data_IF_511834852637
#
_entry.id   IF_511834852637
#
_cell.length_a   1.000
_cell.length_b   1.000
_cell.length_c   1.000
_cell.angle_alpha   90.00
_cell.angle_beta   90.00
_cell.angle_gamma   90.00
#
_symmetry.space_group_name_H-M   'P 1'
#
loop_
_entity.id
_entity.type
_entity.pdbx_description
1 polymer ?
#
# COMPACT_ATOMS: atom_id res chain seq x y z
N UNK A 1 11.17 -14.86 -45.45
CA UNK A 1 10.64 -13.47 -44.86
C UNK A 1 12.11 -13.16 -43.70
N UNK A 2 12.91 -12.52 -44.82
CA UNK A 2 14.19 -12.03 -43.89
C UNK A 2 14.37 -11.24 -43.36
N UNK A 3 14.84 -11.03 -41.62
CA UNK A 3 15.09 -10.47 -41.15
C UNK A 3 16.38 -9.60 -41.14
N UNK A 4 16.19 -8.61 -41.39
CA UNK A 4 17.93 -8.05 -40.95
C UNK A 4 17.85 -7.27 -39.42
N UNK A 5 18.67 -7.37 -38.60
CA UNK A 5 19.25 -6.52 -37.51
C UNK A 5 19.68 -5.09 -38.04
N UNK A 6 19.53 -4.40 -37.17
CA UNK A 6 19.88 -2.73 -36.64
C UNK A 6 20.41 -2.73 -35.46
N UNK A 7 22.08 -2.98 -35.53
CA UNK A 7 22.42 -2.60 -34.45
C UNK A 7 21.74 -0.80 -33.97
N UNK A 8 22.03 -0.73 -32.99
CA UNK A 8 21.94 0.91 -32.48
C UNK A 8 23.23 0.96 -31.39
N UNK A 9 24.29 1.80 -31.63
CA UNK A 9 25.13 1.87 -30.57
C UNK A 9 24.73 3.20 -29.61
N UNK A 10 24.50 3.05 -28.85
CA UNK A 10 24.05 4.25 -27.79
C UNK A 10 25.43 4.10 -26.32
N UNK A 11 26.11 5.65 -26.83
CA UNK A 11 27.53 5.31 -25.98
C UNK A 11 26.58 5.94 -24.59
N UNK A 12 27.10 5.96 -23.43
CA UNK A 12 26.65 6.21 -22.30
C UNK A 12 28.11 6.34 -21.58
N UNK A 13 27.88 8.02 -20.76
CA UNK A 13 29.02 8.82 -19.93
C UNK A 13 29.37 7.52 -18.73
N UNK A 14 30.43 7.22 -18.20
CA UNK A 14 30.76 6.78 -17.45
C UNK A 14 30.66 7.76 -15.90
N UNK A 15 29.60 7.71 -14.98
CA UNK A 15 30.07 8.73 -13.78
C UNK A 15 30.21 7.99 -12.63
N UNK A 16 31.23 8.34 -11.90
CA UNK A 16 32.54 7.89 -11.30
C UNK A 16 31.38 7.21 -10.23
N UNK A 17 32.30 6.55 -9.35
CA UNK A 17 32.03 5.41 -8.16
C UNK A 17 32.41 6.69 -7.17
N UNK A 18 31.96 6.74 -6.17
CA UNK A 18 31.49 7.73 -4.60
C UNK A 18 30.81 8.69 -4.22
N UNK A 19 30.62 7.21 -2.59
CA UNK A 19 29.34 7.96 -2.20
C UNK A 19 28.04 7.25 -1.89
N UNK A 20 28.22 5.59 -1.17
CA UNK A 20 27.04 5.74 -0.42
C UNK A 20 26.68 6.13 0.45
N UNK A 21 25.83 6.84 0.77
CA UNK A 21 24.76 7.95 1.76
C UNK A 21 23.84 6.75 1.17
N UNK A 22 23.81 6.04 2.37
CA UNK A 22 22.13 5.21 3.05
C UNK A 22 21.09 6.55 3.23
N UNK A 23 20.75 6.38 1.92
CA UNK A 23 19.14 7.61 2.31
C UNK A 23 18.33 6.83 2.74
N UNK A 24 18.18 7.03 3.94
CA UNK A 24 17.02 5.99 4.64
C UNK A 24 15.62 6.26 3.83
N UNK A 25 14.91 6.14 2.78
CA UNK A 25 14.19 6.64 1.95
C UNK A 25 12.72 5.39 2.43
N UNK A 26 12.45 5.66 3.86
CA UNK A 26 11.47 5.20 4.09
C UNK A 26 10.39 6.09 3.03
N UNK A 27 9.18 5.09 2.53
CA UNK A 27 8.48 5.61 1.57
C UNK A 27 8.91 4.40 0.31
N UNK A 28 8.99 3.17 0.36
CA UNK A 28 8.70 2.16 -0.60
C UNK A 28 6.77 2.32 -0.66
N UNK A 29 6.52 3.37 -1.74
CA UNK A 29 4.79 3.45 -2.14
C UNK A 29 5.10 2.23 -3.43
N UNK A 30 4.56 1.10 -2.94
CA UNK A 30 4.19 0.31 -4.18
C UNK A 30 3.46 0.93 -5.40
N UNK A 31 3.49 0.81 -6.48
CA UNK A 31 2.93 1.21 -7.73
C UNK A 31 1.55 0.03 -7.14
N UNK A 32 0.50 0.99 -6.49
CA UNK A 32 -0.57 0.03 -6.64
C UNK A 32 -1.91 0.83 -5.82
N UNK A 33 -1.92 1.71 -4.94
CA UNK A 33 -2.82 2.11 -4.35
C UNK A 33 -4.10 3.24 -5.09
N UNK A 34 -4.80 2.38 -5.84
CA UNK A 34 -5.85 2.74 -6.42
C UNK A 34 -6.86 2.94 -5.55
N UNK A 35 -6.44 3.86 -4.42
CA UNK A 35 -7.96 4.46 -3.57
C UNK A 35 -7.23 5.81 -3.06
N UNK A 36 -8.01 6.59 -2.63
CA UNK A 36 -7.59 8.03 -2.12
C UNK A 36 -7.13 7.05 -0.79
N UNK A 37 -5.87 7.53 -0.25
CA UNK A 37 -5.31 7.23 0.97
C UNK A 37 -5.83 8.01 1.36
N UNK A 38 -7.17 7.68 2.59
CA UNK A 38 -7.70 9.08 2.98
C UNK A 38 -6.73 10.07 3.66
N UNK A 39 -7.61 11.45 3.16
CA UNK A 39 -6.49 12.59 3.96
C UNK A 39 -6.98 12.45 5.74
N UNK A 40 -5.59 12.38 6.30
CA UNK A 40 -6.33 12.19 7.51
C UNK A 40 -6.99 14.07 7.61
N UNK A 41 -7.80 13.83 8.77
CA UNK A 41 -8.40 15.22 9.83
C UNK A 41 -7.58 15.93 10.38
N UNK A 42 -7.35 17.26 10.27
CA UNK A 42 -6.69 18.47 10.72
C UNK A 42 -7.57 18.09 11.87
N UNK A 43 -6.48 17.93 13.15
CA UNK A 43 -6.71 18.58 14.34
C UNK A 43 -7.03 19.68 14.84
N UNK A 44 -8.12 20.03 15.30
CA UNK A 44 -8.41 21.37 15.84
C UNK A 44 -7.66 22.14 16.45
N UNK A 45 -7.40 23.74 16.04
CA UNK A 45 -6.43 24.49 16.88
C UNK A 45 -7.58 25.32 17.90
N UNK A 46 -7.33 24.80 18.93
CA UNK A 46 -7.76 26.28 19.75
C UNK A 46 -6.61 27.58 20.29
N UNK A 47 -7.76 28.69 20.07
CA UNK A 47 -6.76 30.05 20.33
C UNK A 47 -7.12 30.28 21.98
N UNK A 48 -6.00 30.99 22.80
CA UNK A 48 -5.76 30.77 23.89
C UNK A 48 -6.57 31.38 24.99
N UNK A 49 -7.86 32.17 24.64
CA UNK A 49 -8.11 33.00 25.89
C UNK A 49 -9.30 32.36 26.56
N UNK A 50 -10.30 31.09 25.87
CA UNK A 50 -11.41 30.19 27.01
C UNK A 50 -11.39 29.18 26.20
N UNK A 51 -10.61 27.70 26.16
CA UNK A 51 -10.53 26.76 25.14
C UNK A 51 -10.40 25.54 25.37
N UNK A 52 -11.52 24.78 25.88
CA UNK A 52 -11.41 23.39 25.59
C UNK A 52 -10.23 22.75 24.31
N UNK A 53 -9.45 22.19 24.45
CA UNK A 53 -8.98 21.36 23.32
C UNK A 53 -9.72 21.13 22.10
N UNK A 54 -9.85 21.32 21.15
CA UNK A 54 -10.56 20.86 19.59
C UNK A 54 -10.58 19.28 19.62
N UNK A 55 -11.48 18.70 19.16
CA UNK A 55 -11.26 17.45 18.72
C UNK A 55 -10.34 17.41 18.24
N UNK A 56 -9.28 15.63 17.31
CA UNK A 56 -8.72 15.44 16.00
C UNK A 56 -9.33 15.27 15.15
N UNK A 57 -9.21 15.15 14.46
CA UNK A 57 -10.18 15.04 12.80
C UNK A 57 -9.41 13.14 12.61
N UNK A 58 -10.85 12.53 12.14
CA UNK A 58 -11.02 11.30 11.72
C UNK A 58 -9.59 11.07 10.74
N UNK A 59 -9.12 9.93 10.92
CA UNK A 59 -8.84 9.47 9.45
C UNK A 59 -9.50 8.52 8.37
N UNK A 60 -9.34 9.18 7.26
CA UNK A 60 -10.10 8.59 6.34
C UNK A 60 -10.12 6.96 5.74
N UNK A 61 -10.66 5.79 5.29
CA UNK A 61 -10.50 4.91 5.09
C UNK A 61 -9.29 4.01 3.63
N UNK A 62 -8.62 3.86 3.86
CA UNK A 62 -7.67 2.97 2.52
C UNK A 62 -8.56 2.26 1.79
N UNK A 63 -8.35 2.63 -0.02
CA UNK A 63 -8.43 1.93 -0.62
C UNK A 63 -8.03 0.81 -1.32
N UNK A 64 -7.90 -0.19 -2.33
CA UNK A 64 -7.67 -1.30 -2.33
C UNK A 64 -5.62 -1.18 -3.01
N UNK A 65 -5.29 -1.76 -1.55
CA UNK A 65 -3.44 -1.97 -1.88
C UNK A 65 -2.98 -0.43 -0.82
N UNK A 66 -4.10 0.13 -0.47
CA UNK A 66 -3.76 1.91 0.35
C UNK A 66 -4.21 1.28 1.62
N UNK A 67 -3.36 2.03 2.60
CA UNK A 67 -3.40 1.93 3.69
C UNK A 67 -4.48 2.92 4.25
N UNK A 68 -4.66 2.43 5.61
CA UNK A 68 -5.58 3.63 5.86
C UNK A 68 -5.30 5.07 6.96
N UNK A 69 -6.03 6.12 6.81
CA UNK A 69 -5.96 7.16 7.47
C UNK A 69 -5.43 7.51 8.42
N UNK A 70 -4.82 8.58 9.06
CA UNK A 70 -4.26 8.63 10.03
C UNK A 70 -5.39 9.36 10.98
N UNK A 71 -5.68 9.25 12.24
CA UNK A 71 -6.46 9.59 13.35
C UNK A 71 -5.68 10.73 13.30
N UNK A 72 -6.39 12.34 13.79
CA UNK A 72 -5.91 13.58 14.39
C UNK A 72 -5.63 13.47 15.49
N UNK A 73 -4.36 14.10 16.36
CA UNK A 73 -4.05 14.27 17.68
C UNK A 73 -5.69 15.30 18.47
N UNK A 74 -6.03 15.10 19.70
CA UNK A 74 -6.95 16.28 19.92
C UNK A 74 -6.15 17.11 20.51
N UNK A 75 -6.42 18.46 20.33
CA UNK A 75 -5.65 19.24 21.20
C UNK A 75 -5.74 19.57 23.09
N UNK A 76 -4.35 19.92 23.11
CA UNK A 76 -4.57 19.98 24.91
C UNK A 76 -5.63 21.47 25.08
N UNK A 77 -6.25 21.04 26.15
CA UNK A 77 -7.32 22.04 26.44
C UNK A 77 -6.63 23.12 27.39
N UNK A 78 -6.53 24.41 27.19
CA UNK A 78 -5.56 25.43 27.74
C UNK A 78 -5.66 25.47 29.37
N UNK A 79 -4.25 25.21 29.96
CA UNK A 79 -4.57 25.77 31.53
C UNK A 79 -4.70 26.77 31.65
N UNK A 80 -5.63 27.37 32.21
CA UNK A 80 -6.20 28.69 33.11
C UNK A 80 -4.69 29.20 33.33
N UNK A 81 -3.81 30.32 33.29
CA UNK A 81 -2.82 31.22 33.85
C UNK A 81 -3.28 30.61 35.21
N UNK A 82 -1.89 30.88 35.90
CA UNK A 82 -1.86 30.84 37.54
C UNK A 82 -1.49 32.20 38.32
N UNK A 83 -2.42 33.12 37.41
CA UNK A 83 -2.38 34.72 38.05
C UNK A 83 -2.83 34.53 39.53
N UNK A 84 -2.67 33.58 40.32
CA UNK A 84 -3.15 34.07 41.38
C UNK A 84 -4.47 34.20 42.21
N UNK A 85 -5.36 34.41 41.40
CA UNK A 85 -6.63 34.53 41.95
C UNK A 85 -7.31 32.71 41.99
N UNK A 86 -7.58 32.37 43.77
CA UNK A 86 -8.02 31.11 43.91
C UNK A 86 -9.31 30.87 43.80
N UNK A 87 -10.14 31.47 42.82
CA UNK A 87 -11.43 30.98 42.77
C UNK A 87 -11.64 31.07 41.29
N UNK A 88 -12.01 30.03 40.72
CA UNK A 88 -13.14 29.44 39.92
C UNK A 88 -12.29 28.94 38.55
N UNK A 89 -10.72 28.67 38.23
CA UNK A 89 -10.27 28.13 36.82
C UNK A 89 -11.25 27.16 36.72
N UNK A 90 -11.76 26.56 36.00
CA UNK A 90 -12.10 25.04 35.31
C UNK A 90 -10.98 24.61 34.55
N UNK A 91 -10.45 23.61 34.75
CA UNK A 91 -9.60 23.07 33.93
C UNK A 91 -10.10 22.82 32.50
N UNK A 92 -9.39 23.66 31.49
CA UNK A 92 -10.19 23.22 30.13
C UNK A 92 -9.93 21.92 29.71
N UNK A 93 -10.58 21.04 29.63
CA UNK A 93 -10.66 19.58 28.99
C UNK A 93 -9.66 19.23 27.82
N UNK A 94 -9.09 18.63 27.59
CA UNK A 94 -7.95 18.26 26.62
C UNK A 94 -9.53 18.07 25.40
N UNK A 95 -9.20 17.99 24.09
CA UNK A 95 -9.88 17.54 23.10
C UNK A 95 -9.63 16.01 23.19
N UNK A 96 -10.87 15.06 22.75
CA UNK A 96 -11.04 13.83 22.19
C UNK A 96 -10.13 13.36 20.81
N UNK A 97 -9.17 12.32 21.13
CA UNK A 97 -8.24 11.82 19.40
C UNK A 97 -9.23 11.39 18.46
N UNK A 98 -9.15 11.86 17.45
CA UNK A 98 -9.98 11.16 16.01
C UNK A 98 -9.41 9.99 16.38
N UNK A 99 -10.65 9.10 15.29
CA UNK A 99 -10.51 7.89 15.07
C UNK A 99 -9.65 8.00 13.62
N UNK A 100 -8.42 6.50 13.32
CA UNK A 100 -8.09 6.38 12.87
C UNK A 100 -8.84 5.47 11.72
N UNK A 101 -8.43 5.58 10.39
CA UNK A 101 -8.89 5.06 9.26
C UNK A 101 -8.39 3.58 9.07
N UNK A 102 -9.37 2.75 8.56
CA UNK A 102 -9.55 1.47 8.17
C UNK A 102 -8.58 1.15 6.92
N UNK A 103 -8.11 0.40 6.84
CA UNK A 103 -7.42 0.16 4.96
C UNK A 103 -8.03 -0.88 4.35
N UNK A 104 -7.60 -0.82 2.46
CA UNK A 104 -8.00 -1.47 2.25
C UNK A 104 -7.42 -2.80 2.58
N UNK A 105 -7.52 -3.54 0.90
CA UNK A 105 -7.33 -4.89 1.05
C UNK A 105 -6.01 -5.01 1.02
N UNK A 106 -4.92 -5.46 1.60
CA UNK A 106 -3.00 -5.65 2.05
C UNK A 106 -2.90 -4.75 2.29
N UNK A 107 -3.57 -3.34 2.63
CA UNK A 107 -2.99 -2.34 3.05
C UNK A 107 -3.32 -2.64 5.00
N UNK A 108 -2.34 -1.61 5.48
CA UNK A 108 -2.28 -1.64 7.34
C UNK A 108 -3.35 -0.68 7.61
N UNK A 109 -4.17 -0.54 9.05
CA UNK A 109 -4.87 0.15 9.40
C UNK A 109 -3.96 1.38 9.96
N UNK A 110 -4.63 2.55 9.31
CA UNK A 110 -4.10 4.16 10.39
C UNK A 110 -3.80 4.06 11.83
N UNK A 111 -3.09 4.79 12.75
CA UNK A 111 -2.93 4.98 13.97
C UNK A 111 -3.16 5.96 14.36
N UNK A 112 -3.06 6.14 15.60
CA UNK A 112 -3.42 8.09 15.86
C UNK A 112 -1.63 8.67 15.57
N UNK A 113 -1.99 9.56 14.80
CA UNK A 113 -0.92 10.69 14.43
C UNK A 113 -0.22 9.85 12.92
N UNK A 114 0.01 8.49 12.62
CA UNK A 114 0.35 7.89 11.87
C UNK A 114 -0.79 7.35 10.84
N UNK A 115 -0.42 7.45 9.29
CA UNK A 115 -1.18 6.58 8.25
C UNK A 115 -0.91 5.18 8.46
N UNK A 116 -1.49 4.77 7.77
CA UNK A 116 -1.39 2.89 7.91
C UNK A 116 -0.49 2.65 6.56
N UNK A 117 0.19 1.83 6.10
CA UNK A 117 1.41 1.12 5.33
C UNK A 117 0.25 1.25 4.19
N UNK A 118 0.99 1.11 3.00
CA UNK A 118 0.48 0.56 1.32
C UNK A 118 0.59 -1.05 1.44
N UNK A 119 -0.12 -1.85 0.68
CA UNK A 119 0.37 -3.34 0.56
C UNK A 119 1.22 -3.26 -0.63
N UNK A 120 1.86 -4.43 -0.78
CA UNK A 120 2.60 -4.84 -1.97
C UNK A 120 1.77 -6.31 -2.64
N UNK A 121 1.43 -5.96 -4.03
CA UNK A 121 0.23 -6.32 -4.59
C UNK A 121 1.12 -6.38 -6.16
N UNK A 122 1.34 -7.97 -6.83
CA UNK A 122 1.63 -8.02 -8.10
C UNK A 122 3.70 -7.53 -8.33
N UNK A 123 4.11 -8.54 -8.37
CA UNK A 123 5.84 -7.60 -8.67
C UNK A 123 6.37 -7.55 -9.97
N UNK A 124 4.67 -8.19 -10.98
CA UNK A 124 5.36 -8.31 -12.36
C UNK A 124 3.83 -7.68 -12.61
N UNK A 125 2.95 -8.72 -12.65
CA UNK A 125 1.91 -8.48 -12.83
C UNK A 125 0.67 -8.30 -12.28
N UNK A 126 -0.62 -7.38 -12.55
CA UNK A 126 -1.52 -6.99 -11.44
C UNK A 126 -2.96 -6.84 -12.35
N UNK A 127 -3.77 -8.09 -12.02
CA UNK A 127 -4.75 -8.33 -13.59
C UNK A 127 -6.04 -7.81 -12.15
N UNK A 128 -6.75 -6.41 -12.63
CA UNK A 128 -7.62 -6.59 -11.94
C UNK A 128 -9.35 -6.89 -12.42
N UNK A 129 -9.10 -6.54 -13.67
CA UNK A 129 -10.45 -7.25 -14.75
C UNK A 129 -10.16 -8.06 -15.83
N UNK A 130 -11.04 -8.37 -16.26
CA UNK A 130 -10.65 -9.07 -17.60
C UNK A 130 -9.88 -10.42 -17.80
N UNK A 131 -9.34 -10.68 -18.62
CA UNK A 131 -8.73 -11.87 -19.05
C UNK A 131 -7.12 -11.40 -19.79
N UNK A 132 -6.42 -12.39 -19.16
CA UNK A 132 -4.94 -11.93 -19.38
C UNK A 132 -4.65 -13.39 -19.66
N UNK A 133 -3.73 -13.57 -21.30
CA UNK A 133 -3.49 -15.00 -21.75
C UNK A 133 -1.72 -14.91 -21.87
N UNK A 134 -1.08 -15.96 -20.84
CA UNK A 134 0.12 -16.07 -21.15
C UNK A 134 0.82 -17.49 -21.79
N UNK A 135 1.76 -17.16 -22.58
CA UNK A 135 2.20 -17.85 -23.58
C UNK A 135 3.37 -17.79 -23.06
N UNK A 136 4.37 -19.32 -23.06
CA UNK A 136 5.92 -19.41 -22.78
C UNK A 136 6.30 -17.60 -22.66
N UNK A 137 5.76 -17.93 -21.22
CA UNK A 137 6.17 -16.81 -20.19
C UNK A 137 7.18 -16.87 -18.84
N UNK A 138 8.18 -16.21 -18.76
CA UNK A 138 9.01 -16.56 -17.54
C UNK A 138 8.77 -15.61 -16.44
N UNK A 139 8.65 -15.44 -15.25
CA UNK A 139 8.67 -14.36 -13.71
C UNK A 139 9.81 -14.74 -13.30
N UNK A 140 10.97 -13.96 -13.03
CA UNK A 140 11.96 -13.91 -12.32
C UNK A 140 12.34 -13.03 -11.56
N UNK A 141 12.54 -13.15 -9.94
CA UNK A 141 13.03 -12.67 -9.49
C UNK A 141 12.21 -11.15 -8.97
N UNK A 142 10.65 -11.29 -9.51
CA UNK A 142 9.83 -10.46 -8.68
C UNK A 142 9.47 -9.96 -7.53
N UNK A 143 9.07 -9.21 -7.00
CA UNK A 143 9.04 -8.98 -5.31
C UNK A 143 7.35 -8.05 -5.06
N UNK A 144 7.08 -8.95 -4.46
CA UNK A 144 6.15 -8.10 -3.94
C UNK A 144 5.68 -7.41 -2.12
N UNK A 145 6.35 -6.43 -1.98
CA UNK A 145 6.54 -6.03 -0.25
C UNK A 145 5.85 -5.13 -0.06
N UNK A 146 5.31 -5.49 1.11
CA UNK A 146 4.41 -4.48 1.65
C UNK A 146 5.30 -2.70 2.77
N UNK A 147 4.62 -1.93 2.47
CA UNK A 147 4.99 -1.28 3.48
C UNK A 147 4.81 -1.27 4.96
N UNK A 148 5.82 -0.58 5.60
CA UNK A 148 6.43 -0.90 6.70
C UNK A 148 5.38 0.70 7.83
N UNK A 149 4.65 0.25 8.87
CA UNK A 149 4.36 0.89 9.75
C UNK A 149 3.64 0.56 10.83
N UNK A 150 2.96 1.16 11.84
CA UNK A 150 2.22 0.62 12.82
C UNK A 150 1.88 -0.67 12.68
N UNK A 151 0.84 -0.55 11.74
CA UNK A 151 -0.06 -1.68 10.72
C UNK A 151 1.19 -1.82 9.74
N UNK A 152 1.40 -2.84 9.63
CA UNK A 152 2.38 -3.06 8.28
C UNK A 152 1.00 -3.84 7.39
N UNK A 153 1.49 -3.37 6.27
CA UNK A 153 0.85 -4.04 4.88
C UNK A 153 1.14 -5.30 5.11
N UNK A 154 0.56 -6.09 3.41
CA UNK A 154 0.61 -7.01 3.32
C UNK A 154 1.15 -7.37 1.87
N UNK A 155 2.22 -8.32 1.26
CA UNK A 155 2.59 -8.45 0.17
C UNK A 155 2.00 -9.87 -0.34
N UNK A 156 1.55 -9.62 -1.48
CA UNK A 156 0.97 -10.66 -1.98
C UNK A 156 1.11 -10.73 -3.74
N UNK A 157 1.27 -12.22 -4.01
CA UNK A 157 1.70 -12.60 -5.64
C UNK A 157 3.03 -11.94 -6.21
N UNK A 158 3.99 -12.17 -5.27
CA UNK A 158 5.18 -11.74 -6.14
C UNK A 158 5.83 -11.93 -7.72
N UNK A 159 5.02 -12.24 -8.35
CA UNK A 159 5.05 -12.40 -9.75
C UNK A 159 3.51 -11.83 -10.19
N UNK A 160 2.58 -12.21 -10.26
CA UNK A 160 0.83 -12.14 -10.43
C UNK A 160 0.09 -12.08 -9.53
N UNK A 161 -0.13 -11.43 -9.13
CA UNK A 161 -1.97 -10.55 -8.77
C UNK A 161 -2.64 -10.87 -9.16
N UNK A 162 -3.75 -11.71 -9.08
CA UNK A 162 -5.43 -11.50 -9.71
C UNK A 162 -6.21 -11.20 -8.76
N UNK A 163 -7.01 -10.22 -8.98
CA UNK A 163 -8.27 -9.42 -7.81
C UNK A 163 -8.83 -10.25 -7.93
N UNK A 164 -9.00 -11.01 -6.11
CA UNK A 164 -10.22 -11.86 -6.17
C UNK A 164 -11.86 -11.50 -6.30
N UNK A 165 -12.64 -11.97 -6.59
CA UNK A 165 -13.62 -11.64 -6.81
C UNK A 165 -14.54 -10.80 -5.23
N UNK A 166 -14.12 -11.04 -4.03
CA UNK A 166 -14.62 -10.43 -3.15
C UNK A 166 -14.61 -8.93 -2.99
N UNK A 167 -13.46 -8.61 -3.88
CA UNK A 167 -12.92 -7.14 -3.77
C UNK A 167 -13.49 -6.75 -4.77
N UNK A 168 -13.58 -7.35 -5.99
CA UNK A 168 -14.54 -6.34 -7.30
C UNK A 168 -15.71 -7.94 -8.00
N UNK A 169 -16.56 -7.81 -7.09
CA UNK A 169 -17.69 -8.80 -7.92
C UNK A 169 -17.83 -8.65 -8.90
N UNK A 170 -17.92 -7.31 -9.73
CA UNK A 170 -18.85 -7.30 -11.09
C UNK A 170 -17.28 -7.56 -11.94
N UNK A 171 -16.10 -7.25 -11.55
CA UNK A 171 -15.16 -7.44 -12.58
C UNK A 171 -14.36 -8.48 -12.56
N UNK A 172 -14.53 -9.88 -12.85
CA UNK A 172 -13.60 -10.95 -12.94
C UNK A 172 -12.45 -10.71 -13.67
N UNK A 173 -11.46 -10.88 -12.92
CA UNK A 173 -10.08 -10.72 -13.57
C UNK A 173 -9.75 -12.61 -13.77
N UNK A 174 -9.23 -12.49 -14.72
CA UNK A 174 -8.81 -14.17 -15.36
C UNK A 174 -7.41 -14.07 -15.70
N UNK A 175 -6.83 -14.83 -15.41
CA UNK A 175 -5.05 -15.34 -16.27
C UNK A 175 -5.36 -16.75 -16.76
N UNK A 176 -5.04 -17.02 -18.13
CA UNK A 176 -4.95 -18.34 -18.60
C UNK A 176 -3.57 -18.54 -19.35
N UNK A 177 -3.43 -19.83 -18.64
CA UNK A 177 -1.83 -19.71 -19.59
C UNK A 177 -2.04 -21.12 -20.69
N UNK A 178 -1.57 -20.66 -21.77
CA UNK A 178 -1.18 -21.41 -23.19
C UNK A 178 -0.02 -21.60 -22.94
N UNK A 179 0.11 -22.72 -24.02
CA UNK A 179 1.28 -23.26 -24.86
C UNK A 179 3.02 -23.34 -23.99
N UNK A 180 2.37 -24.44 -22.69
CA UNK A 180 3.45 -23.88 -21.63
C UNK A 180 5.06 -24.41 -22.42
N UNK A 181 6.34 -23.78 -21.76
CA UNK A 181 5.72 -23.80 -19.91
C UNK A 181 5.40 -22.21 -19.98
N UNK A 182 5.03 -22.06 -18.25
CA UNK A 182 4.97 -20.86 -17.62
C UNK A 182 6.28 -20.99 -16.61
N UNK A 183 7.08 -20.28 -16.90
CA UNK A 183 7.97 -20.37 -15.38
C UNK A 183 7.74 -19.27 -14.65
N UNK A 184 7.86 -19.49 -13.01
CA UNK A 184 8.18 -18.82 -12.44
C UNK A 184 8.87 -19.44 -11.03
N UNK A 185 10.21 -18.33 -10.97
CA UNK A 185 11.48 -18.61 -10.59
C UNK A 185 12.00 -17.30 -9.33
N UNK A 186 12.37 -17.87 -8.41
CA UNK A 186 12.64 -16.77 -7.19
C UNK A 186 12.05 -15.95 -7.12
N UNK A 187 10.84 -15.87 -7.14
CA UNK A 187 9.67 -14.85 -7.11
C UNK A 187 9.36 -14.93 -4.98
N UNK A 188 8.77 -13.85 -4.90
CA UNK A 188 8.81 -13.55 -3.49
C UNK A 188 7.53 -12.54 -3.35
N UNK A 189 6.75 -12.89 -2.06
CA UNK A 189 6.07 -11.67 -1.50
C UNK A 189 5.61 -11.90 0.32
N UNK A 190 6.06 -10.91 0.71
CA UNK A 190 6.27 -10.62 2.16
C UNK A 190 5.21 -11.75 2.96
N UNK A 191 3.65 -11.73 2.48
CA UNK A 191 3.04 -12.38 2.99
C UNK A 191 2.20 -13.29 2.10
N UNK A 192 2.76 -14.46 1.86
CA UNK A 192 2.68 -15.51 0.73
C UNK A 192 2.50 -16.81 1.64
N UNK A 193 1.85 -17.96 1.00
CA UNK A 193 1.86 -19.23 1.54
C UNK A 193 0.78 -19.61 2.59
N UNK A 194 -0.26 -18.90 2.96
CA UNK A 194 -1.42 -19.11 3.38
C UNK A 194 -2.16 -19.98 2.91
N UNK A 195 -2.56 -19.92 1.62
CA UNK A 195 -3.75 -20.90 0.68
C UNK A 195 -3.15 -21.06 -0.80
N UNK A 196 -3.50 -22.16 -1.03
CA UNK A 196 -3.17 -22.79 -2.56
C UNK A 196 -3.43 -21.84 -3.61
N UNK A 197 -3.87 -20.55 -3.49
CA UNK A 197 -4.07 -19.30 -4.44
C UNK A 197 -3.46 -18.28 -4.08
N UNK A 198 -2.46 -18.51 -3.01
CA UNK A 198 -1.89 -17.26 -2.04
C UNK A 198 -0.40 -17.48 -1.67
N UNK A 199 0.80 -17.53 -3.21
CA UNK A 199 1.90 -17.85 -2.97
C UNK A 199 3.00 -16.74 -3.28
N UNK A 200 4.65 -17.06 -2.63
CA UNK A 200 5.07 -16.56 -3.23
C UNK A 200 5.45 -15.87 -5.05
N UNK A 201 4.82 -16.66 -5.82
CA UNK A 201 4.41 -16.51 -7.36
C UNK A 201 3.40 -15.26 -7.44
N UNK A 202 2.20 -16.24 -6.99
CA UNK A 202 1.00 -15.94 -7.72
C UNK A 202 -0.50 -15.65 -6.61
N UNK A 203 -0.77 -14.51 -6.82
CA UNK A 203 -2.32 -14.51 -5.90
C UNK A 203 -3.25 -14.85 -6.31
N UNK A 204 -4.21 -15.69 -6.03
CA UNK A 204 -5.47 -15.64 -7.08
C UNK A 204 -5.24 -16.87 -8.17
N UNK A 205 -5.99 -17.24 -8.64
CA UNK A 205 -6.33 -18.41 -9.46
C UNK A 205 -5.99 -18.32 -10.74
N UNK A 206 -4.70 -19.09 -11.17
CA UNK A 206 -4.56 -19.23 -13.13
C UNK A 206 -5.52 -20.65 -13.40
N UNK A 207 -5.69 -20.73 -14.86
CA UNK A 207 -6.33 -21.52 -15.80
C UNK A 207 -5.25 -22.05 -17.00
N UNK A 208 -5.29 -23.27 -16.93
CA UNK A 208 -4.11 -24.01 -18.13
C UNK A 208 -5.09 -24.12 -18.63
N UNK A 209 -5.10 -23.78 -20.22
CA UNK A 209 -5.49 -24.38 -21.48
C UNK A 209 -4.43 -25.13 -22.29
N UNK A 210 -4.71 -26.48 -22.40
CA UNK A 210 -3.82 -26.98 -23.22
C UNK A 210 -4.86 -27.02 -24.97
N UNK A 211 -3.34 -26.83 -25.85
CA UNK A 211 -4.04 -26.81 -27.02
C UNK A 211 -4.55 -28.67 -26.80
N UNK A 212 -6.02 -28.90 -27.67
CA UNK A 212 -6.05 -30.34 -27.88
C UNK A 212 -5.26 -30.33 -29.78
N UNK A 213 -4.59 -31.24 -29.67
CA UNK A 213 -3.91 -31.87 -30.80
C UNK A 213 -4.77 -32.50 -31.77
#
# INVERSE_FOLDING_TARGET
WRWRHRHFGGFWPLGRPGQHRQRHLWGGGGFGGFGNAGNGGNGGNATPEMANGGNGGNGGNGGFGGGGGAGGFGGAGGSVGSDGSSNGGETGTSGEPGTPGLAGFGGGDGTLGYGGSGGGLGGAIFVRSGKVMLSQVQFEGNRAIAGSGPSPGLGKGGAIFITPRQLQPDAAAKVVVRDEPLALIDNWATDAADRPTDSHDVYGALRFERRAF
#
